data_IF_267570781512
#
_entry.id   IF_267570781512
#
_cell.length_a   1.000
_cell.length_b   1.000
_cell.length_c   1.000
_cell.angle_alpha   90.00
_cell.angle_beta   90.00
_cell.angle_gamma   90.00
#
_symmetry.space_group_name_H-M   'P 1'
#
loop_
_entity.id
_entity.type
_entity.pdbx_description
1 polymer ?
#
# COMPACT_ATOMS: atom_id res chain seq x y z
N UNK A 1 0.27 10.16 -10.44
CA UNK A 1 1.54 11.73 -10.16
C UNK A 1 2.83 10.13 -9.71
N UNK A 2 4.13 9.82 -10.31
CA UNK A 2 5.17 8.87 -9.25
C UNK A 2 5.50 10.14 -8.34
N UNK A 3 6.06 8.73 -7.40
CA UNK A 3 6.44 9.07 -5.95
C UNK A 3 8.28 8.58 -5.76
N UNK A 4 8.88 9.55 -5.27
CA UNK A 4 10.44 9.13 -5.19
C UNK A 4 10.80 8.11 -4.26
N UNK A 5 11.41 6.83 -4.59
CA UNK A 5 11.97 5.65 -3.54
C UNK A 5 12.05 6.05 -2.03
N UNK A 6 12.97 6.96 -2.33
CA UNK A 6 13.38 7.47 -0.72
C UNK A 6 12.20 8.01 0.02
N UNK A 7 10.98 8.51 -0.08
CA UNK A 7 9.23 9.06 -0.02
C UNK A 7 8.80 7.87 0.63
N UNK A 8 9.13 7.09 -0.37
CA UNK A 8 8.25 5.47 -0.26
C UNK A 8 9.10 4.88 0.86
N UNK A 9 10.30 4.52 0.20
CA UNK A 9 10.70 3.76 2.13
C UNK A 9 10.47 4.82 3.46
N UNK A 10 10.90 5.60 3.15
CA UNK A 10 10.30 6.51 4.69
C UNK A 10 8.92 6.39 5.16
N UNK A 11 7.70 6.40 4.39
CA UNK A 11 6.21 6.68 4.39
C UNK A 11 6.29 4.47 4.62
N UNK A 12 6.94 3.39 4.62
CA UNK A 12 6.91 2.18 4.68
C UNK A 12 7.51 1.64 5.62
N UNK A 13 8.33 2.71 6.55
CA UNK A 13 9.29 2.80 7.51
C UNK A 13 10.39 0.97 7.27
N UNK A 14 10.61 1.17 6.04
CA UNK A 14 11.58 0.53 5.46
C UNK A 14 12.88 1.25 5.24
N UNK A 15 14.46 0.46 4.90
CA UNK A 15 16.02 1.02 4.29
C UNK A 15 15.43 0.75 3.06
N UNK A 16 16.22 2.29 2.52
CA UNK A 16 16.09 2.43 1.31
C UNK A 16 16.50 1.68 0.14
N UNK A 17 17.48 0.40 0.60
CA UNK A 17 17.44 -0.67 -0.26
C UNK A 17 16.54 -2.01 -0.52
N UNK A 18 16.03 -2.40 0.80
CA UNK A 18 14.42 -2.88 0.91
C UNK A 18 13.70 -2.43 -0.11
N UNK A 19 13.35 -1.24 -0.02
CA UNK A 19 12.66 -0.16 -0.86
C UNK A 19 13.20 -0.55 -2.21
N UNK A 20 14.22 -0.86 -2.76
CA UNK A 20 15.16 -1.03 -3.86
C UNK A 20 14.24 -2.23 -4.26
N UNK A 21 14.47 -3.04 -3.78
CA UNK A 21 14.22 -4.56 -3.99
C UNK A 21 12.68 -4.90 -4.07
N UNK A 22 11.98 -3.84 -3.01
CA UNK A 22 10.43 -4.34 -3.59
C UNK A 22 10.09 -3.40 -4.86
N UNK A 23 10.51 -2.18 -5.07
CA UNK A 23 10.45 -1.46 -6.32
C UNK A 23 10.77 -2.57 -7.36
N UNK A 24 11.87 -3.42 -7.57
CA UNK A 24 12.29 -4.13 -8.81
C UNK A 24 11.62 -4.71 -8.44
N UNK A 25 10.81 -5.87 -7.51
CA UNK A 25 10.43 -7.00 -7.75
C UNK A 25 8.65 -6.66 -8.32
N UNK A 26 8.37 -5.60 -7.94
CA UNK A 26 6.83 -5.04 -8.37
C UNK A 26 6.94 -4.19 -9.64
N UNK A 27 7.94 -3.57 -10.36
CA UNK A 27 8.61 -3.49 -11.44
C UNK A 27 8.19 -5.10 -12.35
N UNK A 28 9.06 -5.76 -11.96
CA UNK A 28 8.94 -6.97 -12.76
C UNK A 28 8.06 -8.13 -12.87
N UNK A 29 7.00 -7.92 -11.49
CA UNK A 29 5.55 -8.15 -11.81
C UNK A 29 4.66 -7.83 -12.76
N UNK A 30 5.19 -5.79 -13.25
CA UNK A 30 4.14 -5.02 -14.03
C UNK A 30 3.19 -4.29 -12.91
N UNK A 31 3.85 -4.29 -12.03
CA UNK A 31 2.73 -3.48 -10.99
C UNK A 31 3.30 -1.97 -11.20
N UNK A 32 4.36 -1.74 -11.49
CA UNK A 32 5.35 -0.69 -11.27
C UNK A 32 6.16 -0.26 -12.10
N UNK A 33 6.07 0.99 -12.70
CA UNK A 33 7.18 1.18 -13.70
C UNK A 33 7.96 2.92 -13.22
N UNK A 34 9.45 2.72 -13.78
CA UNK A 34 10.68 3.79 -13.35
C UNK A 34 9.99 5.33 -14.66
N UNK A 35 10.18 5.92 -13.99
CA UNK A 35 9.87 7.25 -14.85
C UNK A 35 10.87 8.58 -14.31
N UNK A 36 11.29 9.20 -15.66
CA UNK A 36 12.33 9.88 -15.14
C UNK A 36 11.38 10.89 -14.40
N UNK A 37 12.15 12.23 -13.83
CA UNK A 37 11.59 13.35 -12.89
C UNK A 37 11.42 14.37 -14.20
N UNK A 38 10.47 15.28 -14.36
CA UNK A 38 10.72 16.08 -15.33
C UNK A 38 11.24 17.40 -14.62
N UNK A 39 11.31 17.37 -13.77
CA UNK A 39 12.05 18.77 -13.01
C UNK A 39 13.34 18.27 -12.52
N UNK A 40 14.08 17.25 -12.53
CA UNK A 40 14.99 16.53 -12.36
C UNK A 40 15.56 15.24 -12.94
N UNK A 41 16.12 15.04 -14.17
CA UNK A 41 15.84 14.01 -15.15
C UNK A 41 17.40 12.93 -14.61
N UNK A 42 17.62 13.29 -13.32
CA UNK A 42 18.77 12.26 -12.23
C UNK A 42 17.70 11.73 -11.38
N UNK A 43 16.53 12.10 -10.86
CA UNK A 43 15.56 11.32 -9.78
C UNK A 43 14.86 10.25 -10.82
N UNK A 44 14.00 9.33 -10.34
CA UNK A 44 13.25 8.20 -10.87
C UNK A 44 12.39 8.12 -10.03
N UNK A 45 11.48 8.64 -10.73
CA UNK A 45 9.44 8.32 -10.00
C UNK A 45 9.10 6.65 -10.27
N UNK A 46 8.44 6.55 -8.87
CA UNK A 46 7.48 4.90 -9.40
C UNK A 46 6.93 5.32 -9.99
N UNK A 47 5.64 5.03 -10.68
CA UNK A 47 4.98 4.93 -11.40
C UNK A 47 3.97 4.02 -11.15
N UNK A 48 2.54 3.41 -10.10
CA UNK A 48 1.79 1.98 -10.27
C UNK A 48 1.38 1.99 -12.73
N UNK A 49 1.58 1.03 -12.66
CA UNK A 49 0.77 0.85 -13.81
C UNK A 49 -0.64 0.61 -14.02
N UNK A 50 -1.89 0.33 -14.76
CA UNK A 50 -3.42 -0.07 -14.93
C UNK A 50 -3.65 -1.30 -13.91
N UNK A 51 -2.48 -2.08 -13.96
CA UNK A 51 -2.64 -3.83 -13.33
C UNK A 51 -2.30 -3.26 -11.83
N UNK A 52 -1.73 -2.38 -11.26
CA UNK A 52 -1.63 -1.93 -9.83
C UNK A 52 -3.00 -1.13 -9.59
N UNK A 53 -3.40 -0.92 -10.07
CA UNK A 53 -4.95 0.15 -10.22
C UNK A 53 -6.03 -0.79 -9.80
N UNK A 54 -6.33 -2.15 -10.93
CA UNK A 54 -6.98 -2.90 -10.72
C UNK A 54 -6.83 -3.64 -9.80
N UNK A 55 -5.44 -3.89 -9.10
CA UNK A 55 -5.57 -4.73 -7.69
C UNK A 55 -5.67 -4.12 -6.95
N UNK A 56 -5.27 -3.07 -6.53
CA UNK A 56 -5.73 -1.73 -5.49
C UNK A 56 -7.33 -1.70 -5.73
N UNK A 57 -7.99 -1.80 -6.61
CA UNK A 57 -9.61 -2.07 -6.47
C UNK A 57 -10.35 -3.15 -6.00
N UNK A 58 -9.65 -4.55 -6.39
CA UNK A 58 -10.08 -5.33 -5.77
C UNK A 58 -10.18 -5.75 -4.21
N UNK A 59 -8.65 -5.52 -3.76
CA UNK A 59 -8.76 -5.66 -2.55
C UNK A 59 -9.23 -4.24 -1.63
N UNK A 60 -9.97 -3.04 -2.32
CA UNK A 60 -10.71 -2.21 -1.38
C UNK A 60 -11.92 -2.59 -1.82
N UNK A 61 -12.48 -3.25 -2.78
CA UNK A 61 -14.34 -4.04 -2.74
C UNK A 61 -14.04 -5.67 -1.57
N UNK A 62 -12.74 -5.95 -1.69
CA UNK A 62 -13.11 -7.12 -0.77
C UNK A 62 -12.62 -6.73 0.79
N UNK A 63 -11.85 -5.39 1.30
CA UNK A 63 -11.87 -5.40 2.43
C UNK A 63 -13.60 -4.30 3.09
N UNK A 64 -13.97 -3.86 1.78
CA UNK A 64 -14.75 -3.55 2.23
C UNK A 64 -16.37 -4.53 2.21
N UNK A 65 -16.57 -5.52 2.03
CA UNK A 65 -17.21 -6.63 1.83
C UNK A 65 -16.93 -7.57 3.39
N UNK A 66 -15.26 -7.41 3.31
CA UNK A 66 -15.22 -8.02 5.19
C UNK A 66 -15.71 -6.99 6.60
N UNK A 67 -15.40 -5.77 5.96
CA UNK A 67 -16.36 -4.83 6.70
C UNK A 67 -17.17 -4.76 7.47
N UNK A 68 -18.61 -4.87 6.13
CA UNK A 68 -19.68 -4.78 6.54
C UNK A 68 -20.04 -6.46 7.08
N UNK A 69 -19.43 -7.34 6.45
CA UNK A 69 -19.42 -8.92 7.52
C UNK A 69 -19.42 -8.65 8.76
N UNK A 70 -18.41 -7.68 9.52
CA UNK A 70 -18.10 -7.59 10.72
C UNK A 70 -18.90 -6.94 11.29
N UNK A 71 -20.24 -5.70 10.87
CA UNK A 71 -20.52 -4.91 10.99
C UNK A 71 -21.80 -5.30 11.31
N UNK A 72 -22.40 -6.40 10.36
CA UNK A 72 -23.23 -7.59 10.42
C UNK A 72 -23.49 -8.12 12.13
N UNK A 73 -22.02 -8.57 12.16
CA UNK A 73 -22.01 -10.04 13.03
C UNK A 73 -21.58 -8.77 14.86
N UNK A 74 -21.25 -7.60 14.71
CA UNK A 74 -20.78 -7.20 16.01
C UNK A 74 -21.75 -6.20 16.58
N UNK A 75 -22.51 -5.60 15.29
CA UNK A 75 -23.51 -3.87 15.21
C UNK A 75 -22.59 -2.72 14.70
N UNK A 76 -22.79 -2.07 14.35
CA UNK A 76 -22.28 -0.65 14.06
C UNK A 76 -21.41 0.02 15.13
N UNK A 77 -21.63 0.49 16.12
CA UNK A 77 -21.41 0.89 17.59
C UNK A 77 -20.44 0.41 17.52
N UNK A 78 -20.35 -1.11 18.02
CA UNK A 78 -19.37 -1.64 18.95
C UNK A 78 -18.06 -2.14 17.55
N UNK A 79 -18.39 -1.75 16.31
CA UNK A 79 -17.87 -2.36 14.99
C UNK A 79 -17.03 -0.38 15.23
N UNK A 80 -17.19 0.20 15.10
CA UNK A 80 -16.81 1.46 15.42
C UNK A 80 -15.56 1.69 16.51
N UNK A 81 -16.29 1.08 17.91
CA UNK A 81 -15.56 1.48 19.09
C UNK A 81 -14.31 0.28 18.66
N UNK A 82 -14.33 -0.94 18.07
CA UNK A 82 -13.03 -1.48 18.05
C UNK A 82 -11.94 -1.02 17.01
N UNK A 83 -12.53 -0.61 16.06
CA UNK A 83 -12.17 0.18 14.91
C UNK A 83 -10.94 1.84 15.84
N UNK A 84 -11.64 2.50 16.28
CA UNK A 84 -11.09 3.72 17.22
C UNK A 84 -10.19 2.89 18.31
N UNK A 85 -10.31 1.63 18.77
CA UNK A 85 -9.58 1.21 20.09
C UNK A 85 -8.25 0.71 18.95
N UNK A 86 -8.23 0.10 17.72
CA UNK A 86 -7.45 -0.08 16.77
C UNK A 86 -6.63 0.36 16.57
N UNK A 87 -6.87 1.93 15.88
CA UNK A 87 -6.26 2.77 15.60
C UNK A 87 -5.44 3.86 16.30
N UNK A 88 -5.98 3.52 17.63
CA UNK A 88 -5.40 4.44 18.76
C UNK A 88 -4.09 3.99 19.36
N UNK A 89 -3.93 2.14 18.70
CA UNK A 89 -2.81 1.47 19.15
C UNK A 89 -1.96 1.31 17.92
N UNK A 90 -2.11 1.14 16.74
CA UNK A 90 -1.62 0.51 15.48
C UNK A 90 -0.87 2.19 15.43
N UNK A 91 0.65 1.93 15.32
CA UNK A 91 1.51 2.59 14.66
C UNK A 91 1.42 3.22 13.83
N UNK A 92 0.62 4.71 13.92
CA UNK A 92 0.49 5.30 12.43
C UNK A 92 1.40 5.59 11.47
N UNK A 93 1.09 4.95 10.28
CA UNK A 93 1.75 4.68 9.06
C UNK A 93 2.35 2.94 8.62
N UNK A 94 2.87 1.88 9.27
CA UNK A 94 2.84 0.67 9.21
C UNK A 94 1.85 -0.15 8.62
N UNK A 95 0.70 0.21 8.37
CA UNK A 95 0.00 -0.91 8.41
C UNK A 95 -0.75 -0.58 6.37
N UNK A 96 0.49 -1.16 5.54
CA UNK A 96 -0.07 -1.93 4.39
C UNK A 96 0.64 -1.22 3.29
N UNK A 97 1.29 -2.32 2.49
CA UNK A 97 1.10 -3.30 1.77
C UNK A 97 2.02 -4.64 2.58
N UNK A 98 1.31 -5.39 3.09
CA UNK A 98 2.07 -6.71 3.26
C UNK A 98 1.01 -7.50 2.19
N UNK A 99 1.82 -8.59 1.22
CA UNK A 99 1.32 -9.61 0.75
C UNK A 99 2.30 -9.55 -0.88
N UNK A 100 2.99 -11.12 -1.35
CA UNK A 100 3.05 -12.01 -0.56
C UNK A 100 4.50 -12.68 -0.89
N UNK A 101 5.28 -13.75 -0.05
CA UNK A 101 5.74 -15.06 -0.67
C UNK A 101 4.87 -15.97 -1.04
N UNK A 102 4.84 -16.55 -2.46
CA UNK A 102 4.03 -17.97 -2.65
C UNK A 102 4.65 -17.85 -3.56
N UNK A 103 4.76 -19.25 -4.24
CA UNK A 103 5.29 -20.48 -3.84
C UNK A 103 7.15 -19.93 -4.05
#
# INVERSE_FOLDING_TARGET
>A
MGTRPSILAERAGIGKAAMGELIDDLERLGYVRREADSSDRRAKLVVPTDAALEVTDIVHEFNGRMEAAYRELVGEEAYRTLRAALRAISPRDEMQPRLPPHP
#
